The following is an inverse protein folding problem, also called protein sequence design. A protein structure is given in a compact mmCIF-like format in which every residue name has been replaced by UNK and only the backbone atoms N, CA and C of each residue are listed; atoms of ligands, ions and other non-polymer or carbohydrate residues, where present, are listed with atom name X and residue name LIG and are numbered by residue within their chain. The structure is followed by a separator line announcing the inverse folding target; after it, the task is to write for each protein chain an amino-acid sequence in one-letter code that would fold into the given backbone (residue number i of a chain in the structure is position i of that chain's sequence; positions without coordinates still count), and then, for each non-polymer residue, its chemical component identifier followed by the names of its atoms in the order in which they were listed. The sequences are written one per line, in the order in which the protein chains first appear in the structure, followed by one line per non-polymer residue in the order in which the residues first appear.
data_IF_709914851231
#
_entry.id   IF_709914851231
#
_cell.length_a   1.000
_cell.length_b   1.000
_cell.length_c   1.000
_cell.angle_alpha   90.00
_cell.angle_beta   90.00
_cell.angle_gamma   90.00
#
_symmetry.space_group_name_H-M   'P 1'
#
loop_
_entity.id
_entity.type
_entity.pdbx_description
1 polymer ?
#
# COMPACT_ATOMS: atom_id res chain seq x y z
N UNK A 1 10.05 -21.38 -32.37
CA UNK A 1 9.48 -20.06 -32.22
C UNK A 1 8.41 -19.42 -32.56
N UNK A 2 7.48 -19.32 -33.40
CA UNK A 2 6.29 -18.84 -33.48
C UNK A 2 5.26 -19.51 -32.69
N UNK A 3 4.96 -20.54 -32.14
CA UNK A 3 4.28 -20.97 -31.17
C UNK A 3 4.61 -20.67 -29.33
N UNK A 4 5.86 -20.65 -29.67
CA UNK A 4 6.34 -19.72 -28.36
C UNK A 4 6.34 -18.44 -27.78
N UNK A 5 6.15 -18.21 -29.09
CA UNK A 5 5.89 -16.02 -28.99
C UNK A 5 4.35 -16.43 -29.18
N UNK A 6 3.27 -17.41 -29.47
CA UNK A 6 1.92 -17.04 -29.43
C UNK A 6 1.38 -17.34 -27.99
N UNK A 7 2.29 -18.53 -27.06
CA UNK A 7 2.12 -18.74 -26.12
C UNK A 7 2.44 -17.57 -25.18
N UNK A 8 3.82 -17.04 -25.19
CA UNK A 8 4.54 -15.88 -24.13
C UNK A 8 3.01 -14.90 -23.93
N UNK A 9 2.86 -14.42 -25.68
CA UNK A 9 1.90 -13.51 -25.53
C UNK A 9 0.32 -13.40 -25.13
N UNK A 10 0.07 -14.73 -25.05
CA UNK A 10 -1.15 -14.87 -24.80
C UNK A 10 -1.45 -15.12 -22.89
N UNK A 11 0.05 -15.94 -22.45
CA UNK A 11 -0.21 -15.53 -20.98
C UNK A 11 -0.07 -14.61 -20.84
N UNK A 12 1.10 -13.41 -21.19
CA UNK A 12 0.81 -11.50 -21.40
C UNK A 12 -0.05 -10.90 -21.07
N UNK A 13 -0.96 -11.39 -21.93
CA UNK A 13 -2.27 -10.92 -22.03
C UNK A 13 -3.19 -11.06 -21.04
N UNK A 14 -3.36 -12.70 -20.78
CA UNK A 14 -4.33 -13.07 -19.78
C UNK A 14 -3.41 -12.12 -18.11
N UNK A 15 -2.29 -12.35 -17.53
CA UNK A 15 -1.88 -11.71 -16.34
C UNK A 15 -2.01 -10.31 -16.54
N UNK A 16 -2.10 -9.42 -17.71
CA UNK A 16 -2.10 -8.08 -18.08
C UNK A 16 -3.74 -7.49 -17.46
N UNK A 17 -4.71 -8.83 -17.77
CA UNK A 17 -6.16 -8.77 -17.31
C UNK A 17 -6.19 -8.38 -16.45
N UNK A 18 -5.59 -9.76 -15.40
CA UNK A 18 -5.63 -10.00 -13.95
C UNK A 18 -5.05 -8.78 -13.18
N UNK A 19 -4.11 -8.48 -13.79
CA UNK A 19 -3.20 -7.35 -13.06
C UNK A 19 -4.30 -6.02 -13.18
N UNK A 20 -5.08 -5.36 -14.31
CA UNK A 20 -5.52 -4.55 -14.49
C UNK A 20 -6.80 -4.52 -13.67
N UNK A 21 -7.77 -5.96 -13.23
CA UNK A 21 -8.68 -6.09 -12.21
C UNK A 21 -8.25 -5.57 -10.68
N UNK A 22 -7.01 -6.12 -10.56
CA UNK A 22 -5.94 -5.88 -9.33
C UNK A 22 -5.95 -4.23 -8.95
N UNK A 23 -5.56 -3.43 -10.07
CA UNK A 23 -5.43 -2.32 -9.90
C UNK A 23 -6.63 -1.72 -9.70
N UNK A 24 -7.86 -2.16 -10.90
CA UNK A 24 -9.10 -1.25 -10.37
C UNK A 24 -10.05 -1.81 -8.44
N UNK A 25 -9.60 -3.03 -7.91
CA UNK A 25 -9.76 -3.21 -7.01
C UNK A 25 -9.12 -2.29 -6.00
N UNK A 26 -7.97 -2.40 -5.97
CA UNK A 26 -6.66 -0.97 -5.71
C UNK A 26 -7.95 0.03 -5.77
N UNK A 27 -8.34 0.64 -6.84
CA UNK A 27 -8.92 2.09 -7.39
C UNK A 27 -9.59 2.22 -6.18
N UNK A 28 -10.70 1.30 -6.35
CA UNK A 28 -11.53 1.42 -5.34
C UNK A 28 -11.75 1.45 -4.09
N UNK A 29 -11.12 0.75 -3.61
CA UNK A 29 -10.56 0.64 -2.13
C UNK A 29 -9.78 1.66 -1.81
N UNK A 30 -9.03 2.44 -2.52
CA UNK A 30 -7.97 3.30 -2.36
C UNK A 30 -9.42 4.93 -1.95
N UNK A 31 -10.12 4.83 -3.10
CA UNK A 31 -11.07 5.66 -2.78
C UNK A 31 -12.39 5.62 -2.37
N UNK A 32 -12.72 4.69 -1.11
CA UNK A 32 -13.63 4.02 -0.40
C UNK A 32 -13.45 5.26 0.72
N UNK A 33 -14.51 6.02 1.06
CA UNK A 33 -14.62 6.97 2.49
C UNK A 33 -14.91 5.38 3.68
N UNK A 34 -15.79 5.07 3.11
CA UNK A 34 -16.45 4.30 4.17
C UNK A 34 -16.21 3.17 4.62
N UNK A 35 -15.25 2.73 4.37
CA UNK A 35 -14.36 1.54 4.79
C UNK A 35 -13.01 2.20 6.32
N UNK A 36 -13.48 1.66 7.64
CA UNK A 36 -12.56 1.44 8.38
C UNK A 36 -11.12 1.61 8.09
N UNK A 37 -10.38 2.47 8.71
CA UNK A 37 -8.65 3.16 8.25
C UNK A 37 -7.65 1.79 8.23
N UNK A 38 -8.37 1.21 9.36
CA UNK A 38 -7.51 -0.01 9.65
C UNK A 38 -6.95 -1.19 8.98
N UNK A 39 -8.86 -1.41 8.42
CA UNK A 39 -9.20 -2.66 7.61
C UNK A 39 -8.66 -2.03 6.12
N UNK A 40 -9.05 -1.22 5.54
CA UNK A 40 -8.06 -0.46 4.24
C UNK A 40 -6.60 -1.17 4.24
N UNK A 41 -6.00 -0.13 5.44
CA UNK A 41 -4.99 -0.48 5.56
C UNK A 41 -3.85 -1.68 5.31
N UNK A 42 -4.94 -2.85 6.30
CA UNK A 42 -4.30 -4.00 5.99
C UNK A 42 -4.87 -4.82 4.51
N UNK A 43 -6.13 -4.39 3.84
CA UNK A 43 -6.14 -4.90 2.83
C UNK A 43 -5.68 -4.62 1.17
N UNK A 44 -5.14 -3.12 1.77
CA UNK A 44 -4.02 -2.43 0.67
C UNK A 44 -2.82 -3.08 0.81
N UNK A 45 -2.67 -3.58 2.01
CA UNK A 45 -0.98 -4.51 2.25
C UNK A 45 -0.67 -5.42 1.48
N UNK A 46 -2.18 -6.42 1.85
CA UNK A 46 -2.50 -7.61 0.75
C UNK A 46 -2.58 -7.21 -0.62
N UNK A 47 -3.02 -6.41 -1.19
CA UNK A 47 -3.31 -6.03 -2.70
C UNK A 47 -2.27 -5.16 -3.41
N UNK A 48 -1.01 -5.18 -2.50
CA UNK A 48 0.11 -4.47 -2.73
C UNK A 48 1.17 -5.65 -2.71
N UNK A 49 1.00 -6.44 -2.15
CA UNK A 49 2.03 -7.94 -2.04
C UNK A 49 1.51 -8.69 -3.46
N UNK A 50 0.03 -8.76 -3.67
CA UNK A 50 -0.26 -9.06 -4.60
C UNK A 50 0.42 -8.54 -6.24
N UNK A 51 0.31 -7.02 -5.86
CA UNK A 51 0.36 -6.31 -7.05
C UNK A 51 1.99 -6.36 -7.63
N UNK A 52 3.19 -6.42 -6.75
CA UNK A 52 4.33 -6.77 -6.62
C UNK A 52 4.61 -8.01 -7.31
N UNK A 53 4.01 -9.38 -6.96
CA UNK A 53 3.90 -10.22 -7.64
C UNK A 53 3.14 -10.42 -8.93
N UNK A 54 2.37 -9.75 -9.57
CA UNK A 54 1.90 -9.78 -10.67
C UNK A 54 3.28 -8.81 -11.44
N UNK A 55 3.55 -7.89 -10.97
CA UNK A 55 4.68 -6.57 -11.85
C UNK A 55 5.88 -7.66 -12.18
N UNK A 56 6.41 -8.80 -11.00
CA UNK A 56 7.58 -9.59 -11.59
C UNK A 56 7.28 -10.31 -12.64
N UNK A 57 5.89 -11.37 -12.81
CA UNK A 57 4.98 -12.22 -14.04
C UNK A 57 5.43 -11.75 -15.09
N UNK A 58 4.91 -9.91 -15.19
CA UNK A 58 5.20 -9.52 -15.82
C UNK A 58 6.52 -9.14 -16.63
N UNK A 59 6.86 -8.65 -16.06
CA UNK A 59 8.18 -8.43 -16.54
C UNK A 59 8.83 -9.36 -17.31
N UNK A 60 9.13 -11.01 -16.18
CA UNK A 60 9.26 -12.15 -17.02
C UNK A 60 9.03 -12.47 -18.55
N UNK A 61 7.72 -12.18 -18.15
CA UNK A 61 7.07 -12.69 -19.61
C UNK A 61 7.21 -11.50 -20.94
N UNK A 62 7.54 -10.30 -20.53
CA UNK A 62 8.25 -9.37 -21.22
C UNK A 62 9.69 -9.32 -21.53
N UNK A 63 10.37 -10.03 -21.16
CA UNK A 63 11.64 -10.39 -21.38
C UNK A 63 11.69 -11.40 -22.14
N UNK A 64 11.07 -12.11 -21.81
CA UNK A 64 10.62 -13.89 -22.88
C UNK A 64 9.98 -13.11 -24.06
N UNK A 65 9.16 -12.58 -24.18
CA UNK A 65 8.62 -11.87 -25.72
C UNK A 65 9.57 -10.92 -26.31
N UNK A 66 10.46 -10.27 -25.79
CA UNK A 66 11.69 -9.38 -26.16
C UNK A 66 12.48 -9.97 -27.52
N UNK A 67 12.78 -11.61 -26.36
CA UNK A 67 14.05 -12.68 -27.44
C UNK A 67 13.29 -13.03 -28.17
N UNK A 68 11.64 -12.67 -28.31
CA UNK A 68 10.89 -13.87 -29.73
C UNK A 68 10.70 -13.11 -30.90
N UNK A 69 10.73 -11.24 -30.70
CA UNK A 69 10.34 -10.82 -31.48
C UNK A 69 10.85 -10.13 -32.24
N UNK A 70 10.54 -9.89 -33.75
CA UNK A 70 11.25 -9.22 -34.74
C UNK A 70 11.63 -7.79 -34.30
N UNK A 71 12.44 -6.89 -35.00
CA UNK A 71 13.08 -5.92 -34.31
C UNK A 71 12.11 -4.85 -34.93
N UNK A 72 11.45 -5.50 -36.19
CA UNK A 72 10.01 -4.23 -36.54
C UNK A 72 8.97 -4.15 -35.58
N UNK A 73 8.71 -5.06 -34.74
CA UNK A 73 8.09 -5.28 -34.11
C UNK A 73 8.03 -4.61 -32.67
N UNK A 74 9.55 -5.06 -32.56
CA UNK A 74 9.45 -4.48 -30.71
C UNK A 74 9.59 -3.39 -30.54
N UNK A 75 9.83 -2.36 -31.18
CA UNK A 75 9.02 -0.98 -30.98
C UNK A 75 7.61 -0.69 -30.28
N UNK A 76 6.97 -0.80 -30.96
CA UNK A 76 5.50 -0.65 -30.71
C UNK A 76 5.33 -1.75 -29.26
N UNK A 77 5.86 -2.92 -29.65
CA UNK A 77 5.95 -3.92 -28.16
C UNK A 77 6.52 -3.13 -27.13
N UNK A 78 7.50 -2.78 -26.99
CA UNK A 78 8.49 -1.62 -25.78
C UNK A 78 7.17 -0.55 -24.93
N UNK A 79 6.48 0.21 -26.00
CA UNK A 79 5.99 1.13 -25.81
C UNK A 79 4.75 1.17 -25.29
N UNK A 80 3.82 -0.11 -25.28
CA UNK A 80 2.79 -0.58 -24.63
C UNK A 80 3.48 -1.43 -23.28
N UNK A 81 4.23 -2.01 -23.36
CA UNK A 81 4.60 -2.83 -21.84
C UNK A 81 5.08 -1.35 -21.13
N UNK A 82 5.72 -0.50 -21.38
CA UNK A 82 6.12 0.64 -20.66
C UNK A 82 5.20 1.47 -20.28
N UNK A 83 4.03 1.82 -21.00
CA UNK A 83 2.92 2.61 -20.74
C UNK A 83 2.47 1.37 -19.78
N UNK A 84 2.13 0.75 -19.54
CA UNK A 84 1.33 -0.26 -18.88
C UNK A 84 2.18 -0.32 -17.51
N UNK A 85 3.70 -0.31 -17.12
CA UNK A 85 4.48 -0.43 -16.33
C UNK A 85 4.19 0.83 -15.52
N UNK A 86 4.01 1.83 -15.93
CA UNK A 86 3.89 3.01 -15.28
C UNK A 86 2.59 3.46 -14.73
N UNK A 87 1.21 2.58 -14.84
CA UNK A 87 0.24 2.35 -14.47
C UNK A 87 0.63 0.97 -13.36
N UNK A 88 1.41 0.82 -13.04
CA UNK A 88 1.66 -0.27 -12.26
C UNK A 88 2.35 0.27 -10.99
N UNK A 89 3.57 1.00 -11.17
CA UNK A 89 4.66 1.94 -10.64
C UNK A 89 3.72 3.00 -9.81
N UNK A 90 2.99 3.78 -10.58
CA UNK A 90 1.50 4.73 -10.05
C UNK A 90 1.18 4.54 -8.94
N UNK A 91 0.39 3.39 -9.17
CA UNK A 91 -0.75 2.72 -7.71
C UNK A 91 0.24 1.74 -6.93
N UNK A 92 1.46 1.38 -7.23
CA UNK A 92 2.44 0.88 -5.88
C UNK A 92 3.10 2.15 -4.99
N UNK A 93 3.27 2.98 -5.68
CA UNK A 93 3.65 4.09 -5.39
C UNK A 93 2.66 5.11 -4.21
N UNK A 94 1.51 5.10 -4.84
CA UNK A 94 0.19 5.45 -4.28
C UNK A 94 0.10 4.74 -2.71
N UNK A 95 -0.17 3.60 -2.90
CA UNK A 95 -0.57 2.81 -1.44
C UNK A 95 0.86 2.74 -0.80
N UNK A 96 2.28 2.69 -1.29
CA UNK A 96 3.29 2.44 -0.26
C UNK A 96 3.14 3.97 0.43
N UNK A 97 3.01 5.31 -0.10
CA UNK A 97 3.05 6.65 0.64
C UNK A 97 1.59 6.66 1.60
N UNK A 98 0.68 6.03 1.59
CA UNK A 98 -0.67 5.86 1.76
C UNK A 98 -0.52 5.34 3.39
N UNK A 99 0.48 4.01 3.19
CA UNK A 99 0.35 3.25 4.12
C UNK A 99 1.37 3.72 5.27
N UNK A 100 2.93 4.21 4.23
CA UNK A 100 3.39 5.30 5.40
C UNK A 100 3.02 6.33 6.37
N UNK A 101 2.34 7.23 5.93
CA UNK A 101 1.65 7.92 6.95
C UNK A 101 0.64 7.97 7.44
N UNK A 102 -0.27 6.76 7.43
CA UNK A 102 -1.01 5.67 8.25
C UNK A 102 -0.15 5.35 9.65
N UNK A 103 1.09 4.74 9.22
CA UNK A 103 1.73 4.27 10.29
C UNK A 103 2.41 5.44 11.19
N UNK A 104 2.89 6.31 10.83
CA UNK A 104 3.40 7.65 11.11
C UNK A 104 2.53 8.37 11.98
N UNK A 105 0.85 8.46 11.71
CA UNK A 105 -0.35 9.07 11.94
C UNK A 105 -0.31 8.43 13.71
N UNK A 106 -0.35 7.15 13.26
CA UNK A 106 -0.68 6.25 14.64
C UNK A 106 0.52 5.81 15.43
N UNK A 107 1.87 5.50 15.14
CA UNK A 107 3.23 6.27 16.12
C UNK A 107 2.80 7.54 16.67
N UNK A 108 2.62 8.69 16.19
CA UNK A 108 2.64 10.08 16.89
C UNK A 108 1.19 9.48 18.12
N UNK A 109 -0.09 9.36 17.73
CA UNK A 109 -1.21 9.25 18.45
C UNK A 109 -0.51 8.35 19.81
N UNK A 110 0.12 7.10 19.37
CA UNK A 110 0.78 6.37 20.86
C UNK A 110 1.57 7.48 21.97
N UNK A 111 2.19 8.15 20.99
CA UNK A 111 3.11 9.02 21.46
C UNK A 111 2.34 10.16 22.58
N UNK A 112 1.09 10.65 22.44
CA UNK A 112 0.61 11.73 22.90
C UNK A 112 -0.45 11.19 24.03
N UNK A 113 -0.78 10.07 23.53
CA UNK A 113 -1.04 9.04 24.74
C UNK A 113 -0.79 8.58 26.14
N UNK A 114 0.73 8.59 25.81
CA UNK A 114 1.79 7.87 26.73
C UNK A 114 2.32 9.33 27.50
N UNK A 115 2.59 10.27 26.34
CA UNK A 115 2.81 11.79 27.53
C UNK A 115 1.28 12.38 28.36
N UNK A 116 0.28 11.91 28.06
CA UNK A 116 -0.84 12.62 29.05
C UNK A 116 -1.64 11.54 29.90
N UNK A 117 -1.32 10.21 29.76
CA UNK A 117 -1.30 9.34 31.00
C UNK A 117 -0.61 9.74 32.19
N UNK A 118 0.18 10.66 32.47
CA UNK A 118 1.29 11.54 33.48
C UNK A 118 0.73 12.69 34.53
N UNK A 119 -0.42 12.90 34.78
CA UNK A 119 -1.24 13.44 35.88
C UNK A 119 -1.96 12.74 37.00
N UNK A 120 -0.81 11.92 37.83
CA UNK A 120 -1.16 11.95 39.48
C UNK A 120 -0.27 12.73 40.56
N UNK A 121 -0.76 13.85 40.35
CA UNK A 121 -0.69 14.85 41.34
C UNK A 121 -1.28 14.65 42.53
N UNK A 122 -0.62 13.52 43.45
CA UNK A 122 -1.38 13.65 44.63
C UNK A 122 -1.18 14.29 45.64
N UNK A 123 -2.78 15.19 45.87
CA UNK A 123 -2.54 16.22 47.19
C UNK A 123 -2.72 15.77 48.44
N UNK A 124 -1.20 15.15 48.89
CA UNK A 124 -1.27 15.28 50.30
C UNK A 124 -1.65 16.38 51.53
N UNK A 125 -2.53 16.97 51.25
CA UNK A 125 -2.64 18.15 52.52
C UNK A 125 -2.90 17.55 53.86
N UNK A 126 -1.80 16.95 54.90
CA UNK A 126 -1.99 16.90 55.89
C UNK A 126 -1.46 18.29 56.69
N UNK A 127 -2.84 19.25 57.10
CA UNK A 127 -2.39 20.12 57.93
C UNK A 127 -3.14 19.88 59.34
N UNK A 128 -1.84 19.76 60.19
CA UNK A 128 -2.50 19.08 61.32
C UNK A 128 -2.45 20.70 62.48
N UNK A 129 -3.38 20.64 63.07
CA UNK A 129 -3.68 21.31 64.00
C UNK A 129 -3.24 22.26 64.85
N UNK A 130 -4.64 23.15 64.86
CA UNK A 130 -4.17 23.92 66.04
C UNK A 130 -5.21 24.53 66.95
N UNK A 131 -5.07 24.73 68.20
CA UNK A 131 -6.51 25.22 69.20
C UNK A 131 -6.58 26.60 68.91
N UNK A 132 -7.78 26.44 69.46
CA UNK A 132 -8.47 27.24 70.46
C UNK A 132 -10.02 26.98 71.03
N UNK A 133 -10.48 26.78 72.52
CA UNK A 133 -11.03 27.34 73.07
C UNK A 133 -11.65 28.27 73.28
N UNK A 134 -13.07 28.38 73.26
CA UNK A 134 -13.53 29.08 74.16
C UNK A 134 -15.19 29.15 74.75
N UNK A 135 -15.81 28.80 76.04
CA UNK A 135 -16.79 29.03 76.81
C UNK A 135 -17.62 29.24 75.96
#
# INVERSE_FOLDING_TARGET
MAEEFEKASKKRSVARQRTTKLITKIETLYNDETVDKNEKCEELNCLLDQLLEKKSTLKELDIKIEGLVSCDELEKYIISVEEYLEKIVRWEGKIKRFLKLEDETRALDSSILSANGGVSMQNDRSNTSNYNENA
#
